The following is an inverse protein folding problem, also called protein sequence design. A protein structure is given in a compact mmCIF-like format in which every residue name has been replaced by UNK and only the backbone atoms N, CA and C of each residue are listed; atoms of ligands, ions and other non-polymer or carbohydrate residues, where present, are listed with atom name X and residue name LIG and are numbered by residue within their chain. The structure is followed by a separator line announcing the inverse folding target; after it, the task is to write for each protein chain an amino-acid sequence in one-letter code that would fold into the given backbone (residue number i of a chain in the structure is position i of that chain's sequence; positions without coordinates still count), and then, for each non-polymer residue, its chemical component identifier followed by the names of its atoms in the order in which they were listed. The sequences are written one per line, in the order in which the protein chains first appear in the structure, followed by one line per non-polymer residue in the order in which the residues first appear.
data_IF_642231461599
#
_entry.id   IF_642231461599
#
_cell.length_a   1.000
_cell.length_b   1.000
_cell.length_c   1.000
_cell.angle_alpha   90.00
_cell.angle_beta   90.00
_cell.angle_gamma   90.00
#
_symmetry.space_group_name_H-M   'P 1'
#
loop_
_entity.id
_entity.type
_entity.pdbx_description
1 polymer ?
#
# COMPACT_ATOMS: atom_id res chain seq x y z
N UNK A 1 2.50 -38.42 -4.31
CA UNK A 1 2.78 -37.15 -2.70
C UNK A 1 3.37 -35.86 -2.96
N UNK A 2 4.48 -35.89 -3.48
CA UNK A 2 5.41 -34.77 -3.57
C UNK A 2 4.42 -33.37 -4.54
N UNK A 3 3.56 -33.75 -5.71
CA UNK A 3 3.23 -32.53 -6.09
C UNK A 3 1.99 -32.29 -5.50
N UNK A 4 1.28 -32.71 -4.31
CA UNK A 4 0.01 -32.39 -3.38
C UNK A 4 0.99 -31.21 -2.38
N UNK A 5 2.24 -31.90 -1.75
CA UNK A 5 2.93 -31.38 -0.83
C UNK A 5 3.41 -29.86 -1.46
N UNK A 6 4.16 -29.94 -3.00
CA UNK A 6 4.93 -28.85 -3.20
C UNK A 6 3.16 -27.42 -3.67
N UNK A 7 2.03 -27.95 -3.95
CA UNK A 7 1.11 -27.28 -4.32
C UNK A 7 1.05 -26.78 -2.89
N UNK A 8 0.46 -27.64 -1.67
CA UNK A 8 0.73 -26.78 -0.34
C UNK A 8 1.12 -25.46 0.17
N UNK A 9 2.72 -25.71 -0.22
CA UNK A 9 3.98 -25.08 0.35
C UNK A 9 3.77 -23.53 -0.53
N UNK A 10 3.13 -23.67 -1.89
CA UNK A 10 3.02 -22.85 -3.00
C UNK A 10 1.62 -22.07 -2.23
N UNK A 11 0.60 -22.80 -1.95
CA UNK A 11 -0.62 -21.85 -1.39
C UNK A 11 -0.07 -21.19 0.20
N UNK A 12 0.63 -21.78 0.43
CA UNK A 12 0.75 -20.91 2.07
C UNK A 12 2.02 -19.86 1.81
N UNK A 13 2.69 -19.58 0.66
CA UNK A 13 3.88 -18.76 0.59
C UNK A 13 2.48 -17.61 -0.02
N UNK A 14 1.39 -17.60 -1.03
CA UNK A 14 0.59 -16.62 -1.40
C UNK A 14 -0.53 -16.41 0.33
N UNK A 15 -0.91 -17.43 1.21
CA UNK A 15 -1.60 -16.37 1.94
C UNK A 15 -0.01 -15.67 3.06
N UNK A 16 1.36 -16.33 2.88
CA UNK A 16 1.77 -15.35 3.96
C UNK A 16 2.17 -14.21 3.53
N UNK A 17 2.27 -14.32 2.37
CA UNK A 17 2.37 -12.46 1.24
C UNK A 17 1.04 -11.69 1.41
N UNK A 18 -0.16 -12.12 1.53
CA UNK A 18 -1.23 -11.62 1.98
C UNK A 18 -1.27 -10.96 3.49
N UNK A 19 -1.15 -12.08 4.14
CA UNK A 19 -0.82 -11.40 5.61
C UNK A 19 -0.07 -10.27 6.04
N UNK A 20 1.34 -11.00 5.59
CA UNK A 20 2.30 -10.24 5.91
C UNK A 20 1.98 -8.20 4.94
N UNK A 21 1.27 -8.50 3.93
CA UNK A 21 0.81 -6.89 2.92
C UNK A 21 -0.47 -6.52 4.32
N UNK A 22 -1.21 -7.33 4.99
CA UNK A 22 -2.16 -6.80 5.44
C UNK A 22 -1.70 -6.28 6.84
N UNK A 23 -0.33 -6.97 7.59
CA UNK A 23 0.66 -6.24 8.74
C UNK A 23 1.01 -4.93 8.18
N UNK A 24 1.67 -4.85 7.01
CA UNK A 24 2.33 -3.75 6.83
C UNK A 24 1.79 -2.42 6.70
N UNK A 25 0.11 -3.21 5.58
CA UNK A 25 -1.03 -1.74 5.64
C UNK A 25 -1.30 -1.15 7.10
N UNK A 26 -1.96 -1.73 7.90
CA UNK A 26 -1.81 -1.74 9.47
C UNK A 26 -0.79 -1.11 10.52
N UNK A 27 0.25 -1.32 10.10
CA UNK A 27 1.68 -0.22 10.83
C UNK A 27 1.94 1.00 10.07
N UNK A 28 1.43 1.37 8.66
CA UNK A 28 1.56 2.17 7.75
C UNK A 28 0.11 3.02 8.24
N UNK A 29 -0.88 2.60 8.44
CA UNK A 29 -1.91 3.51 8.57
C UNK A 29 -1.69 3.86 10.17
N UNK A 30 -1.36 3.13 11.15
CA UNK A 30 -1.28 3.79 11.81
C UNK A 30 -0.05 4.85 12.20
N UNK A 31 0.75 4.70 11.46
CA UNK A 31 1.96 6.02 11.15
C UNK A 31 1.48 7.09 10.49
N UNK A 32 0.66 6.98 9.44
CA UNK A 32 -0.16 8.07 8.98
C UNK A 32 -1.17 8.86 9.98
N UNK A 33 -1.94 7.76 10.87
CA UNK A 33 -2.57 8.30 11.44
C UNK A 33 -1.90 9.53 13.47
N UNK A 34 -1.25 8.89 13.06
CA UNK A 34 -0.58 9.75 14.42
C UNK A 34 0.22 10.56 13.54
N UNK A 35 0.57 10.78 12.30
CA UNK A 35 0.86 12.20 11.85
C UNK A 35 -0.48 13.27 11.28
N UNK A 36 -0.92 12.35 11.07
CA UNK A 36 -2.35 13.03 10.28
C UNK A 36 -3.57 12.87 10.66
N UNK A 37 -4.06 13.30 11.85
CA UNK A 37 -5.03 12.75 12.56
C UNK A 37 -6.51 12.89 12.44
N UNK A 38 -6.73 13.73 10.92
CA UNK A 38 -7.52 13.70 10.08
C UNK A 38 -7.72 12.51 9.27
N UNK A 39 -7.16 11.54 8.99
CA UNK A 39 -6.83 10.19 8.38
C UNK A 39 -8.20 9.03 9.12
N UNK A 40 -9.38 9.40 8.34
CA UNK A 40 -10.90 8.76 8.66
C UNK A 40 -9.95 7.11 8.55
N UNK A 41 -9.87 6.75 7.06
CA UNK A 41 -9.19 5.22 6.94
C UNK A 41 -7.96 5.68 5.37
N UNK A 42 -7.75 4.37 5.15
CA UNK A 42 -6.96 4.29 4.26
C UNK A 42 -7.16 2.90 3.54
N UNK A 43 -6.49 2.67 2.09
CA UNK A 43 -6.23 1.47 1.34
C UNK A 43 -5.08 1.38 1.00
N UNK A 44 -4.43 0.47 1.40
CA UNK A 44 -2.41 0.48 0.79
C UNK A 44 -2.24 -0.76 0.50
N UNK A 45 -3.00 -1.10 -0.80
CA UNK A 45 -2.62 -2.08 -2.02
C UNK A 45 -1.57 -2.32 -2.77
N UNK A 46 -0.75 -3.55 -3.09
CA UNK A 46 0.43 -3.27 -4.10
C UNK A 46 -1.17 -3.43 -5.40
N UNK A 47 -0.34 -3.05 -6.19
CA UNK A 47 -1.42 -2.51 -8.05
C UNK A 47 -0.54 -2.92 -8.90
N UNK A 48 -0.77 -3.03 -10.02
CA UNK A 48 0.08 -2.71 -11.59
C UNK A 48 -0.76 -1.83 -12.46
N UNK A 49 -0.38 -0.61 -12.78
CA UNK A 49 -0.51 -0.14 -13.94
C UNK A 49 -0.45 -1.04 -14.78
N UNK A 50 -1.89 -0.54 -15.87
CA UNK A 50 -1.33 -1.30 -17.12
C UNK A 50 -1.87 -0.33 -17.88
N UNK A 51 -0.83 -0.32 -19.16
CA UNK A 51 -0.88 0.80 -20.31
C UNK A 51 -0.23 -0.41 -21.54
N UNK A 52 -0.44 0.48 -22.24
CA UNK A 52 -0.96 -0.30 -23.58
C UNK A 52 0.93 -1.27 -24.52
N UNK A 53 1.68 -0.80 -23.71
CA UNK A 53 2.97 -1.74 -23.74
C UNK A 53 3.52 -1.95 -22.61
N UNK A 54 3.29 -1.74 -21.29
CA UNK A 54 3.85 -1.92 -19.98
C UNK A 54 3.30 -2.39 -18.83
N UNK A 55 3.37 -3.44 -17.89
CA UNK A 55 3.07 -3.34 -16.89
C UNK A 55 3.84 -3.10 -15.84
N UNK A 56 3.65 -1.53 -15.13
CA UNK A 56 4.34 -1.07 -13.70
C UNK A 56 3.85 -1.80 -12.56
N UNK A 57 4.93 -2.32 -11.74
CA UNK A 57 3.95 -2.16 -10.47
C UNK A 57 4.18 -1.12 -9.34
N UNK A 58 3.26 -1.03 -8.99
CA UNK A 58 2.86 0.36 -8.18
C UNK A 58 1.99 0.00 -6.57
N UNK A 59 2.10 0.93 -5.96
CA UNK A 59 0.90 0.82 -4.82
C UNK A 59 0.25 1.59 -4.68
N UNK A 60 -0.90 1.70 -4.28
CA UNK A 60 -1.87 2.27 -4.29
C UNK A 60 -2.35 2.87 -2.97
N UNK A 61 -2.84 3.96 -2.80
CA UNK A 61 -2.54 4.47 -1.46
C UNK A 61 -4.09 5.20 -1.64
N UNK A 62 -5.01 4.52 -1.35
CA UNK A 62 -6.22 5.56 -1.13
C UNK A 62 -6.80 6.35 0.24
N UNK A 63 -6.26 7.43 0.54
CA UNK A 63 -6.74 8.04 2.02
C UNK A 63 -8.15 9.02 2.11
N UNK A 64 -8.83 8.62 2.79
CA UNK A 64 -9.88 9.82 3.33
C UNK A 64 -9.97 10.46 4.28
N UNK A 65 -10.38 11.72 4.21
CA UNK A 65 -9.70 12.36 5.13
C UNK A 65 -10.36 13.51 5.60
N UNK A 66 -10.83 14.19 6.88
CA UNK A 66 -11.91 15.32 6.99
C UNK A 66 -11.13 16.84 6.68
N UNK A 67 -11.41 17.19 5.64
CA UNK A 67 -11.37 18.80 5.27
C UNK A 67 -10.07 18.46 4.23
N UNK A 68 -10.22 19.69 3.55
CA UNK A 68 -8.75 19.70 2.56
C UNK A 68 -7.55 20.19 3.50
N UNK A 69 -6.47 19.07 2.89
CA UNK A 69 -5.14 19.31 3.33
C UNK A 69 -4.20 20.72 2.40
N UNK A 70 -3.19 21.22 2.55
CA UNK A 70 -2.43 21.90 2.31
C UNK A 70 -2.14 20.71 1.00
N UNK A 71 -1.44 21.94 -0.34
CA UNK A 71 -0.58 20.70 -1.20
C UNK A 71 0.77 20.44 -0.63
N UNK A 72 1.31 21.32 0.17
CA UNK A 72 2.70 20.99 0.93
C UNK A 72 2.88 20.28 1.97
N UNK A 73 1.55 19.60 2.36
CA UNK A 73 1.50 18.75 3.56
C UNK A 73 1.04 17.01 2.44
N UNK A 74 0.36 17.27 1.43
CA UNK A 74 0.24 16.27 0.89
C UNK A 74 1.17 15.62 -0.03
N UNK A 75 2.37 16.66 -0.50
CA UNK A 75 3.81 16.22 -0.84
C UNK A 75 4.37 15.61 0.31
N UNK A 76 4.51 16.23 1.28
CA UNK A 76 5.41 15.40 2.57
C UNK A 76 4.61 14.26 2.76
N UNK A 77 3.49 13.74 2.91
CA UNK A 77 3.30 12.87 3.05
C UNK A 77 3.31 11.51 2.13
N UNK A 78 3.00 11.82 0.62
CA UNK A 78 3.71 11.29 -0.31
C UNK A 78 5.02 10.99 -0.58
N UNK A 79 6.04 11.83 0.06
CA UNK A 79 7.52 11.73 0.19
C UNK A 79 8.04 10.15 1.23
N UNK A 80 7.56 11.07 2.76
CA UNK A 80 7.21 10.10 3.88
C UNK A 80 6.85 8.44 3.24
N UNK A 81 5.83 8.30 2.46
CA UNK A 81 5.26 7.52 2.09
C UNK A 81 6.02 6.08 1.16
N UNK A 82 6.98 6.83 0.34
CA UNK A 82 8.21 6.40 -1.04
C UNK A 82 9.15 5.88 -0.37
N UNK A 83 9.82 6.54 1.14
CA UNK A 83 10.82 6.00 1.68
C UNK A 83 10.22 5.15 2.41
N UNK A 84 9.03 5.06 3.23
CA UNK A 84 8.53 4.29 4.41
C UNK A 84 8.30 2.95 3.38
N UNK A 85 7.88 2.69 2.67
CA UNK A 85 7.56 1.66 2.03
C UNK A 85 8.59 1.26 0.74
N UNK A 86 10.00 2.02 0.70
CA UNK A 86 10.86 1.64 -0.04
C UNK A 86 10.44 1.58 -1.71
N UNK A 87 9.34 2.36 -1.58
CA UNK A 87 8.56 2.09 -3.47
C UNK A 87 8.91 3.19 -3.99
N UNK A 88 9.50 4.16 -4.81
CA UNK A 88 9.52 4.80 -5.72
C UNK A 88 8.10 5.28 -6.55
N UNK A 89 7.65 4.34 -6.73
CA UNK A 89 6.08 4.17 -7.45
C UNK A 89 4.82 4.03 -6.64
N UNK A 90 4.27 5.59 -6.05
CA UNK A 90 3.20 4.72 -5.39
C UNK A 90 2.19 6.13 -6.25
N UNK A 91 1.31 5.47 -6.07
CA UNK A 91 -0.33 6.33 -6.48
C UNK A 91 -1.19 6.48 -5.63
N UNK A 92 -1.03 7.87 -4.72
CA UNK A 92 -1.38 8.43 -3.87
C UNK A 92 -3.14 9.24 -4.02
N UNK A 93 -4.35 8.68 -3.51
CA UNK A 93 -5.72 9.12 -3.94
C UNK A 93 -6.06 9.94 -2.74
N UNK A 94 -6.62 11.33 -2.64
CA UNK A 94 -7.29 11.90 -1.38
C UNK A 94 -8.52 11.78 -2.15
N UNK A 95 -9.54 11.12 -1.25
CA UNK A 95 -10.96 11.05 -1.05
C UNK A 95 -11.81 12.05 0.25
#
# INVERSE_FOLDING_TARGET
MAIKEEQGKELQLQIDSIKNQQVLSNQVFAEIKAQFPGVRNAIIQPSAILSDSTTQNTMLILLSMSGNIPSREKARLKNWLQVRLNQPNINLIFQ
#
